data_IF_361270166974
#
_entry.id   IF_361270166974
#
_cell.length_a   1.000
_cell.length_b   1.000
_cell.length_c   1.000
_cell.angle_alpha   90.00
_cell.angle_beta   90.00
_cell.angle_gamma   90.00
#
_symmetry.space_group_name_H-M   'P 1'
#
loop_
_entity.id
_entity.type
_entity.pdbx_description
1 polymer ?
#
# COMPACT_ATOMS: atom_id res chain seq x y z
N UNK A 1 -33.65 -52.16 -19.28
CA UNK A 1 -32.63 -51.22 -19.58
C UNK A 1 -33.45 -49.62 -19.69
N UNK A 2 -34.79 -49.33 -19.68
CA UNK A 2 -34.90 -48.03 -19.73
C UNK A 2 -35.00 -46.66 -18.02
N UNK A 3 -35.95 -47.86 -16.92
CA UNK A 3 -35.53 -47.36 -15.92
C UNK A 3 -34.23 -46.67 -15.09
N UNK A 4 -33.10 -47.32 -15.58
CA UNK A 4 -31.80 -46.65 -15.53
C UNK A 4 -31.32 -45.58 -15.71
N UNK A 5 -31.50 -45.94 -17.25
CA UNK A 5 -31.32 -44.49 -17.76
C UNK A 5 -32.14 -42.85 -17.46
N UNK A 6 -33.44 -43.36 -16.85
CA UNK A 6 -34.19 -41.93 -16.54
C UNK A 6 -33.74 -41.92 -15.49
N UNK A 7 -33.55 -42.68 -14.22
CA UNK A 7 -32.79 -42.10 -13.01
C UNK A 7 -31.63 -41.84 -13.00
N UNK A 8 -30.82 -41.55 -13.99
CA UNK A 8 -29.72 -41.12 -14.01
C UNK A 8 -29.36 -39.44 -14.87
N UNK A 9 -30.70 -39.34 -15.66
CA UNK A 9 -30.67 -38.16 -16.16
C UNK A 9 -31.31 -37.07 -15.54
N UNK A 10 -32.51 -37.98 -14.25
CA UNK A 10 -32.98 -36.92 -13.70
C UNK A 10 -32.16 -36.17 -12.64
N UNK A 11 -30.92 -37.50 -12.12
CA UNK A 11 -29.77 -37.31 -11.44
C UNK A 11 -28.95 -35.71 -11.77
N UNK A 12 -28.75 -35.94 -13.06
CA UNK A 12 -28.04 -34.73 -13.82
C UNK A 12 -28.75 -33.82 -14.08
N UNK A 13 -29.78 -33.35 -13.86
CA UNK A 13 -30.72 -32.19 -14.29
C UNK A 13 -30.82 -31.85 -12.59
N UNK A 14 -30.85 -32.73 -11.77
CA UNK A 14 -31.01 -31.93 -10.37
C UNK A 14 -29.68 -31.30 -9.89
N UNK A 15 -28.49 -32.27 -10.02
CA UNK A 15 -26.93 -31.16 -10.12
C UNK A 15 -26.87 -30.00 -10.94
N UNK A 16 -27.39 -30.24 -12.09
CA UNK A 16 -27.54 -29.20 -13.09
C UNK A 16 -28.12 -27.36 -12.20
N UNK A 17 -29.42 -27.99 -12.01
CA UNK A 17 -30.26 -27.09 -10.99
C UNK A 17 -29.42 -26.46 -10.03
N UNK A 18 -28.87 -27.37 -8.95
CA UNK A 18 -27.85 -27.03 -7.69
C UNK A 18 -26.94 -26.21 -8.34
N UNK A 19 -26.19 -26.55 -9.22
CA UNK A 19 -24.65 -25.99 -9.70
C UNK A 19 -25.30 -24.31 -10.48
N UNK A 20 -26.59 -24.75 -10.88
CA UNK A 20 -26.88 -23.02 -11.15
C UNK A 20 -27.11 -22.43 -10.30
N UNK A 21 -27.97 -22.65 -9.48
CA UNK A 21 -28.02 -22.15 -7.77
C UNK A 21 -27.22 -21.43 -7.18
N UNK A 22 -26.04 -22.63 -7.12
CA UNK A 22 -24.72 -21.95 -6.48
C UNK A 22 -23.87 -20.98 -7.49
N UNK A 23 -24.09 -20.74 -8.47
CA UNK A 23 -23.44 -19.82 -9.38
C UNK A 23 -24.11 -18.73 -9.25
N UNK A 24 -25.49 -18.25 -9.27
CA UNK A 24 -26.43 -16.98 -8.90
C UNK A 24 -26.02 -16.66 -7.56
N UNK A 25 -25.97 -17.76 -6.29
CA UNK A 25 -25.47 -17.29 -5.13
C UNK A 25 -24.32 -16.96 -4.83
N UNK A 26 -23.05 -17.61 -5.46
CA UNK A 26 -21.74 -16.94 -5.36
C UNK A 26 -21.62 -15.50 -5.65
N UNK A 27 -22.26 -15.51 -7.51
CA UNK A 27 -22.27 -13.98 -8.02
C UNK A 27 -22.95 -12.92 -6.94
N UNK A 28 -23.97 -13.14 -6.83
CA UNK A 28 -24.70 -12.37 -5.24
C UNK A 28 -23.50 -11.84 -5.03
N UNK A 29 -23.32 -12.52 -3.88
CA UNK A 29 -22.60 -12.87 -3.00
C UNK A 29 -21.04 -11.97 -3.23
N UNK A 30 -20.75 -11.93 -4.56
CA UNK A 30 -19.71 -11.33 -5.19
C UNK A 30 -19.91 -9.85 -5.46
N UNK A 31 -21.05 -9.89 -5.85
CA UNK A 31 -21.49 -8.27 -5.93
C UNK A 31 -21.65 -7.65 -4.91
N UNK A 32 -22.79 -8.35 -3.90
CA UNK A 32 -22.48 -7.36 -2.54
C UNK A 32 -21.32 -7.63 -1.79
N UNK A 33 -19.87 -8.11 -1.65
CA UNK A 33 -18.60 -7.78 -1.28
C UNK A 33 -18.33 -6.94 -2.09
N UNK A 34 -17.89 -6.73 -3.46
CA UNK A 34 -18.03 -5.72 -4.08
C UNK A 34 -18.23 -4.20 -3.98
N UNK A 35 -19.59 -3.94 -3.80
CA UNK A 35 -20.22 -2.70 -3.51
C UNK A 35 -19.78 -2.46 -1.78
N UNK A 36 -19.74 -3.37 -0.81
CA UNK A 36 -19.61 -3.14 0.60
C UNK A 36 -17.85 -2.75 0.86
N UNK A 37 -17.12 -3.11 -0.44
CA UNK A 37 -15.45 -3.40 -0.42
C UNK A 37 -15.10 -1.73 -0.85
N UNK A 38 -15.74 -1.08 -2.01
CA UNK A 38 -15.33 0.17 -2.16
C UNK A 38 -16.22 1.32 -1.56
N UNK A 39 -17.71 0.73 -0.99
CA UNK A 39 -17.59 1.77 0.03
C UNK A 39 -16.71 1.75 1.34
N UNK A 40 -16.71 0.51 2.25
CA UNK A 40 -15.81 0.74 3.29
C UNK A 40 -14.45 1.12 3.28
N UNK A 41 -13.59 0.79 1.99
CA UNK A 41 -12.55 1.33 1.63
C UNK A 41 -12.23 2.52 1.93
N UNK A 42 -13.21 3.10 0.88
CA UNK A 42 -13.60 4.75 0.51
C UNK A 42 -13.55 5.42 1.83
N UNK A 43 -15.14 4.94 2.82
CA UNK A 43 -14.73 5.60 3.77
C UNK A 43 -13.78 5.81 4.94
N UNK A 44 -13.45 4.65 5.18
CA UNK A 44 -12.36 3.93 5.98
C UNK A 44 -10.88 5.15 5.76
N UNK A 45 -10.56 5.15 4.76
CA UNK A 45 -9.15 5.44 4.27
C UNK A 45 -9.47 6.69 3.88
N UNK A 46 -10.34 7.39 3.79
CA UNK A 46 -10.73 8.62 3.04
C UNK A 46 -11.30 9.91 3.82
N UNK A 47 -12.62 9.13 4.18
CA UNK A 47 -13.07 10.06 5.37
C UNK A 47 -12.95 10.51 6.58
N UNK A 48 -12.21 9.56 7.36
CA UNK A 48 -11.09 9.61 8.84
C UNK A 48 -9.79 10.57 8.51
N UNK A 49 -9.74 10.57 7.67
CA UNK A 49 -8.18 11.24 7.87
C UNK A 49 -7.17 10.28 7.99
N UNK A 50 -7.21 8.92 8.10
CA UNK A 50 -6.75 8.12 8.74
C UNK A 50 -5.43 8.12 7.99
N UNK A 51 -5.32 8.11 6.83
CA UNK A 51 -3.94 8.39 5.72
C UNK A 51 -2.98 9.61 6.15
N UNK A 52 -4.03 10.45 6.11
CA UNK A 52 -3.23 11.79 6.39
C UNK A 52 -2.37 11.99 8.04
N UNK A 53 -3.70 11.13 9.03
CA UNK A 53 -3.00 11.66 9.88
C UNK A 53 -2.33 10.68 10.64
N UNK A 54 -1.58 8.90 9.81
CA UNK A 54 -1.00 8.22 10.10
C UNK A 54 0.51 8.78 8.98
N UNK A 55 0.15 9.30 8.19
CA UNK A 55 1.64 10.00 7.72
C UNK A 55 2.17 11.32 8.28
N UNK A 56 1.32 12.33 8.89
CA UNK A 56 1.60 13.23 9.98
C UNK A 56 2.30 12.64 11.09
N UNK A 57 1.98 11.76 12.07
CA UNK A 57 2.61 10.92 13.12
C UNK A 57 3.74 10.16 12.84
N UNK A 58 3.59 9.10 11.61
CA UNK A 58 4.86 8.63 10.85
C UNK A 58 5.84 10.01 10.52
N UNK A 59 5.68 10.78 10.02
CA UNK A 59 6.67 12.34 9.77
C UNK A 59 7.44 12.99 11.09
N UNK A 60 6.57 12.96 11.79
CA UNK A 60 6.90 13.74 13.78
C UNK A 60 7.84 12.53 14.26
N UNK A 61 7.29 11.18 13.97
CA UNK A 61 8.41 9.91 14.70
C UNK A 61 9.91 10.31 14.12
N UNK A 62 9.79 9.71 12.46
CA UNK A 62 10.86 9.91 11.74
C UNK A 62 11.69 11.10 11.92
N UNK A 63 10.77 12.71 12.40
CA UNK A 63 12.02 13.33 12.83
C UNK A 63 12.43 13.56 14.44
N UNK A 64 12.10 12.46 15.05
CA UNK A 64 12.40 12.94 16.67
C UNK A 64 13.60 11.41 16.71
N UNK A 65 13.14 10.41 15.44
CA UNK A 65 14.37 9.09 15.31
C UNK A 65 15.77 10.13 14.55
N UNK A 66 15.75 10.73 13.41
CA UNK A 66 16.83 11.22 12.76
C UNK A 66 17.19 12.48 13.86
N UNK A 67 16.51 13.36 14.73
CA UNK A 67 17.22 14.06 15.41
C UNK A 67 18.09 13.29 16.95
N UNK A 68 17.91 12.35 17.35
CA UNK A 68 18.22 11.37 18.34
C UNK A 68 18.69 10.98 17.96
N UNK A 69 19.48 10.48 16.74
CA UNK A 69 20.33 9.68 16.57
C UNK A 69 21.66 10.58 15.47
N UNK A 70 20.98 11.88 15.54
CA UNK A 70 22.08 13.11 14.30
C UNK A 70 22.59 12.62 13.13
N UNK A 71 20.89 11.61 12.39
CA UNK A 71 21.20 11.16 11.28
C UNK A 71 21.44 11.88 10.25
N UNK A 72 22.17 12.14 9.23
CA UNK A 72 22.50 12.45 7.73
C UNK A 72 21.10 11.60 7.04
N UNK A 73 20.99 12.73 5.05
CA UNK A 73 20.20 12.05 4.60
C UNK A 73 20.52 10.81 4.29
N UNK A 74 21.84 10.81 4.10
CA UNK A 74 22.40 9.12 3.35
C UNK A 74 22.67 8.06 4.51
N UNK A 75 22.43 7.91 5.58
CA UNK A 75 22.50 7.19 6.53
C UNK A 75 21.39 6.18 6.35
N UNK A 76 21.31 5.51 5.17
CA UNK A 76 20.51 4.72 4.62
C UNK A 76 19.96 3.30 5.59
N UNK A 77 21.04 3.12 6.23
CA UNK A 77 20.99 1.85 6.75
C UNK A 77 19.80 2.17 8.10
N UNK A 78 20.27 3.05 8.94
CA UNK A 78 19.17 3.37 10.16
C UNK A 78 17.81 3.95 9.84
N UNK A 79 17.89 4.20 8.50
CA UNK A 79 16.39 4.87 7.99
C UNK A 79 16.09 3.64 7.42
N UNK A 80 16.83 2.40 6.77
CA UNK A 80 16.02 1.45 6.54
C UNK A 80 15.62 0.67 7.78
N UNK A 81 16.52 0.76 9.02
CA UNK A 81 16.04 0.18 9.92
C UNK A 81 14.54 0.58 10.78
N UNK A 82 14.70 2.02 10.60
CA UNK A 82 13.70 2.40 11.19
C UNK A 82 12.25 2.11 10.46
N UNK A 83 12.39 2.43 9.41
CA UNK A 83 11.02 1.77 8.20
C UNK A 83 10.27 0.06 8.51
N UNK A 84 11.62 -0.29 8.93
CA UNK A 84 11.15 -1.78 8.94
C UNK A 84 10.60 -2.08 10.50
N UNK A 85 10.72 -0.96 10.72
CA UNK A 85 9.62 -1.13 12.65
C UNK A 85 8.23 -0.68 12.10
N UNK A 86 8.31 0.00 11.09
CA UNK A 86 6.83 0.37 10.72
C UNK A 86 6.45 -0.86 9.98
N UNK A 87 4.86 -0.65 10.51
CA UNK A 87 4.04 -2.07 9.83
C UNK A 87 3.64 -1.53 8.36
N UNK A 88 3.54 -0.39 7.83
CA UNK A 88 3.10 -0.49 6.33
C UNK A 88 3.46 1.48 5.48
N UNK A 89 4.16 1.57 6.40
CA UNK A 89 5.72 2.50 5.33
C UNK A 89 6.43 2.72 4.68
N UNK A 90 6.65 3.05 3.77
CA UNK A 90 7.45 3.13 2.74
C UNK A 90 7.98 4.77 2.94
N UNK A 91 9.37 4.93 2.37
CA UNK A 91 9.99 6.45 2.60
C UNK A 91 10.72 6.36 1.34
N UNK A 92 10.69 8.01 0.37
CA UNK A 92 11.60 8.29 -0.22
C UNK A 92 12.31 9.76 0.18
N UNK A 93 13.48 9.84 0.28
CA UNK A 93 14.19 10.75 0.92
C UNK A 93 14.72 11.70 -0.69
N UNK A 94 14.36 13.08 -0.61
CA UNK A 94 15.11 13.74 -1.71
C UNK A 94 15.42 14.93 -1.10
N UNK A 95 16.86 15.45 -1.49
CA UNK A 95 17.58 16.36 -1.36
C UNK A 95 17.72 17.04 -2.98
N UNK A 96 17.49 18.57 -2.27
CA UNK A 96 17.61 19.42 -3.75
C UNK A 96 16.74 18.93 -5.15
N UNK A 97 15.79 18.16 -4.47
CA UNK A 97 14.52 17.46 -5.84
C UNK A 97 15.48 16.34 -6.22
N UNK A 98 16.53 15.78 -5.50
CA UNK A 98 16.97 14.64 -6.47
C UNK A 98 16.95 13.27 -5.29
N UNK A 99 16.54 12.25 -5.60
CA UNK A 99 15.95 11.54 -5.26
C UNK A 99 17.35 10.87 -4.31
N UNK A 100 17.85 10.43 -2.85
CA UNK A 100 19.07 10.31 -2.60
C UNK A 100 18.54 8.28 -1.90
N UNK A 101 17.68 8.30 -1.50
CA UNK A 101 17.16 6.81 -1.00
C UNK A 101 15.96 7.03 -0.76
N UNK A 102 15.04 5.42 -1.37
CA UNK A 102 14.21 4.30 -1.14
C UNK A 102 14.28 3.78 -0.80
N UNK A 103 13.09 3.23 0.14
CA UNK A 103 13.17 2.14 1.69
C UNK A 103 12.42 1.16 0.50
N UNK A 104 11.60 1.02 -0.51
CA UNK A 104 11.78 0.02 -1.05
C UNK A 104 12.69 -0.86 -1.80
N UNK A 105 13.66 0.06 -2.26
CA UNK A 105 14.83 -0.77 -2.35
C UNK A 105 16.45 -0.32 -2.02
N UNK A 106 16.21 -0.74 -0.72
CA UNK A 106 17.10 -0.21 0.53
C UNK A 106 18.49 -0.26 -0.01
N UNK A 107 18.85 -1.65 -1.20
CA UNK A 107 20.57 -1.89 -1.39
C UNK A 107 20.56 -1.32 -2.39
N UNK A 108 20.16 -1.06 -3.49
CA UNK A 108 20.02 -0.56 -4.79
C UNK A 108 20.40 0.93 -4.76
N UNK A 109 21.89 1.17 -5.42
CA UNK A 109 22.06 2.72 -5.69
C UNK A 109 21.29 3.48 -6.68
N UNK A 110 20.48 4.53 -5.87
CA UNK A 110 19.67 6.01 -7.08
C UNK A 110 20.09 5.62 -8.56
N UNK A 111 20.03 5.49 -9.51
CA UNK A 111 20.22 5.41 -10.71
C UNK A 111 20.42 7.12 -11.13
N UNK A 112 21.23 7.58 -11.90
CA UNK A 112 20.87 9.38 -12.33
C UNK A 112 19.88 9.66 -12.82
N UNK A 113 19.09 8.58 -13.33
CA UNK A 113 18.12 9.14 -14.22
C UNK A 113 16.54 8.88 -13.58
N UNK A 114 16.49 8.14 -12.43
CA UNK A 114 15.30 7.63 -11.59
C UNK A 114 15.85 9.19 -10.40
N UNK A 115 17.03 9.16 -9.76
CA UNK A 115 17.23 10.40 -8.95
C UNK A 115 16.21 11.87 -9.50
N UNK A 116 16.72 12.22 -10.21
CA UNK A 116 16.27 13.75 -10.95
C UNK A 116 15.06 13.02 -11.88
N UNK A 117 14.05 12.20 -11.47
CA UNK A 117 12.53 12.02 -12.39
C UNK A 117 11.52 11.69 -11.87
N UNK A 118 12.24 11.59 -9.79
CA UNK A 118 11.31 11.01 -9.11
C UNK A 118 10.78 11.69 -8.28
N UNK A 119 10.79 13.51 -8.11
CA UNK A 119 10.61 14.28 -7.45
C UNK A 119 9.13 14.92 -8.50
N UNK A 120 7.88 15.15 -7.90
CA UNK A 120 6.85 15.36 -8.47
C UNK A 120 6.09 16.49 -8.01
N UNK A 121 5.73 17.60 -8.47
CA UNK A 121 5.56 18.79 -7.33
C UNK A 121 3.92 18.38 -6.99
N UNK A 122 3.32 17.85 -7.28
CA UNK A 122 1.68 17.42 -6.89
C UNK A 122 1.40 16.21 -5.94
N UNK A 123 2.52 15.73 -5.89
CA UNK A 123 2.85 15.16 -4.97
C UNK A 123 3.11 15.89 -3.43
N UNK A 124 2.73 15.40 -1.94
CA UNK A 124 2.68 16.01 -1.04
C UNK A 124 4.05 15.37 0.00
N UNK A 125 4.64 16.22 -0.02
CA UNK A 125 6.05 15.88 1.01
C UNK A 125 5.86 16.80 2.53
N UNK A 126 6.96 15.78 3.08
CA UNK A 126 7.55 16.37 4.78
C UNK A 126 8.90 17.02 4.20
N UNK A 127 8.90 17.86 4.85
CA UNK A 127 10.21 18.83 5.04
C UNK A 127 11.25 18.51 6.39
N UNK A 128 12.31 17.24 6.35
CA UNK A 128 12.78 17.09 7.79
C UNK A 128 13.86 17.43 7.78
N UNK A 129 14.16 17.49 8.98
CA UNK A 129 15.66 18.19 9.02
C UNK A 129 17.00 17.16 9.84
N UNK A 130 17.37 17.13 8.80
CA UNK A 130 18.71 16.07 9.18
C UNK A 130 20.12 16.71 9.39
N UNK A 131 20.94 16.36 9.49
CA UNK A 131 22.69 16.56 10.80
C UNK A 131 22.82 17.72 9.27
N UNK A 132 22.29 17.14 8.25
CA UNK A 132 23.34 17.59 6.81
C UNK A 132 22.83 18.52 5.74
N UNK A 133 21.77 18.97 6.68
CA UNK A 133 20.32 19.89 6.02
C UNK A 133 18.97 19.47 6.12
N UNK A 134 18.32 20.25 5.27
CA UNK A 134 16.80 19.67 5.13
C UNK A 134 16.78 18.75 4.46
N UNK A 135 16.19 17.91 3.91
CA UNK A 135 15.29 16.91 2.55
C UNK A 135 13.66 16.62 2.68
N UNK A 136 12.98 16.78 1.72
CA UNK A 136 11.71 16.40 1.74
C UNK A 136 11.74 14.76 1.54
N UNK A 137 10.47 14.40 2.25
CA UNK A 137 10.55 13.01 2.27
C UNK A 137 8.61 13.08 1.98
N UNK A 138 8.67 11.82 0.87
CA UNK A 138 7.53 11.32 0.23
C UNK A 138 7.12 10.07 1.25
N UNK A 139 6.17 10.37 2.28
CA UNK A 139 5.50 8.88 2.84
C UNK A 139 4.23 8.08 2.55
N UNK A 140 4.52 6.86 1.96
CA UNK A 140 3.56 5.82 1.18
C UNK A 140 3.57 4.71 2.05
#
# INVERSE_FOLDING_TARGET
>A
MGKMKAKRTSLYIRLAKLLMAGIVIAAAFFLLIQWASDRAIVYFLRETNYIQNASDRAASDLQEYITKNNLSSQDTTELTQWVRQQKVISIRVYKNEILVYDSNYPDEAVWDADAQGGYYSWESYYTLTFSDGKADIFLR
#
